data_IF_100106401528
#
_entry.id   IF_100106401528
#
_cell.length_a   1.000
_cell.length_b   1.000
_cell.length_c   1.000
_cell.angle_alpha   90.00
_cell.angle_beta   90.00
_cell.angle_gamma   90.00
#
_symmetry.space_group_name_H-M   'P 1'
#
loop_
_entity.id
_entity.type
_entity.pdbx_description
1 polymer ?
#
# COMPACT_ATOMS: atom_id res chain seq x y z
N UNK A 1 86.82 46.21 9.15
CA UNK A 1 85.61 45.62 9.85
C UNK A 1 84.30 44.62 8.86
N UNK A 2 84.91 43.67 9.01
CA UNK A 2 83.94 42.13 9.74
C UNK A 2 82.75 42.15 9.26
N UNK A 3 82.52 41.43 8.38
CA UNK A 3 82.93 39.98 8.68
C UNK A 3 82.01 39.12 9.96
N UNK A 4 80.62 39.11 9.66
CA UNK A 4 79.53 38.34 9.88
C UNK A 4 78.07 37.92 9.01
N UNK A 5 78.03 37.32 8.09
CA UNK A 5 77.53 35.65 8.27
C UNK A 5 76.07 36.48 7.17
N UNK A 6 75.89 35.75 5.85
CA UNK A 6 76.29 34.78 5.47
C UNK A 6 75.46 33.39 6.30
N UNK A 7 74.27 33.62 6.70
CA UNK A 7 73.77 32.12 6.58
C UNK A 7 72.00 32.48 7.33
N UNK A 8 71.62 32.92 6.23
CA UNK A 8 70.26 32.46 6.48
C UNK A 8 69.11 32.73 4.93
N UNK A 9 70.18 31.43 4.08
CA UNK A 9 68.60 31.01 2.92
C UNK A 9 68.84 30.08 3.23
N UNK A 10 67.72 29.10 3.38
CA UNK A 10 67.38 27.80 3.60
C UNK A 10 66.77 27.29 4.96
N UNK A 11 65.43 27.81 5.16
CA UNK A 11 64.80 27.42 6.15
C UNK A 11 63.43 27.91 5.61
N UNK A 12 62.92 28.42 4.81
CA UNK A 12 62.08 28.86 4.22
C UNK A 12 61.40 28.12 2.96
N UNK A 13 60.66 27.17 3.39
CA UNK A 13 60.32 26.48 1.91
C UNK A 13 60.95 24.72 2.24
N UNK A 14 60.45 23.99 3.64
CA UNK A 14 58.76 23.36 3.30
C UNK A 14 58.24 23.23 4.95
N UNK A 15 57.31 24.59 5.19
CA UNK A 15 57.00 24.33 6.34
C UNK A 15 55.26 24.80 5.85
N UNK A 16 54.98 24.92 4.68
CA UNK A 16 53.92 25.41 4.24
C UNK A 16 53.23 23.94 3.52
N UNK A 17 53.23 22.87 3.57
CA UNK A 17 53.01 21.84 3.42
C UNK A 17 52.41 20.59 4.22
N UNK A 18 52.65 21.10 5.89
CA UNK A 18 52.15 20.32 6.77
C UNK A 18 50.51 20.68 7.30
N UNK A 19 50.21 21.06 6.78
CA UNK A 19 48.70 21.94 7.20
C UNK A 19 47.43 21.12 6.28
N UNK A 20 47.83 20.89 5.21
CA UNK A 20 46.75 19.58 4.68
C UNK A 20 46.28 18.58 4.93
N UNK A 21 46.76 17.95 6.28
CA UNK A 21 46.65 16.81 6.32
C UNK A 21 45.23 16.74 7.83
N UNK A 22 45.06 17.71 8.05
CA UNK A 22 43.82 17.92 9.69
C UNK A 22 42.68 19.01 9.09
N UNK A 23 41.78 18.51 7.95
CA UNK A 23 40.28 18.76 7.46
C UNK A 23 39.52 17.56 7.07
N UNK A 24 39.40 16.66 7.82
CA UNK A 24 38.54 15.97 8.18
C UNK A 24 37.61 15.76 9.36
N UNK A 25 37.92 17.34 9.77
CA UNK A 25 36.50 17.41 10.67
C UNK A 25 35.31 16.93 10.25
N UNK A 26 34.62 16.31 10.59
CA UNK A 26 33.06 15.60 10.16
C UNK A 26 31.97 16.61 11.27
N UNK A 27 32.65 17.21 12.32
CA UNK A 27 31.88 18.40 13.20
C UNK A 27 31.48 19.55 12.36
N UNK A 28 32.10 20.45 11.13
CA UNK A 28 31.70 21.01 10.70
C UNK A 28 30.45 20.95 9.83
N UNK A 29 29.88 19.80 9.40
CA UNK A 29 29.12 19.26 8.62
C UNK A 29 27.67 18.63 9.40
N UNK A 30 28.03 18.34 10.67
CA UNK A 30 27.46 17.84 12.00
C UNK A 30 25.99 18.86 11.94
N UNK A 31 26.02 20.38 11.92
CA UNK A 31 24.49 20.61 11.73
C UNK A 31 24.09 20.30 10.42
N UNK A 32 24.49 20.59 9.18
CA UNK A 32 23.98 20.51 8.49
C UNK A 32 23.54 19.29 7.89
N UNK A 33 24.19 17.90 8.52
CA UNK A 33 23.86 16.50 8.66
C UNK A 33 22.52 16.21 9.72
N UNK A 34 22.62 17.07 10.95
CA UNK A 34 21.70 17.04 11.56
C UNK A 34 20.08 17.76 11.22
N UNK A 35 20.34 18.93 10.42
CA UNK A 35 19.72 19.54 9.69
C UNK A 35 18.70 18.94 8.53
N UNK A 36 19.22 18.26 7.58
CA UNK A 36 18.73 17.31 6.66
C UNK A 36 18.72 15.70 6.98
N UNK A 37 18.88 15.42 8.48
CA UNK A 37 18.43 14.34 8.96
C UNK A 37 16.68 14.53 9.67
N UNK A 38 16.59 15.61 10.46
CA UNK A 38 15.53 16.04 10.65
C UNK A 38 13.81 15.75 9.61
N UNK A 39 14.54 16.28 8.53
CA UNK A 39 13.63 15.78 7.30
C UNK A 39 12.74 14.24 7.99
N UNK A 40 13.76 13.40 7.16
CA UNK A 40 13.74 11.89 7.30
C UNK A 40 13.06 11.31 8.71
N UNK A 41 13.25 12.18 9.57
CA UNK A 41 13.04 11.41 11.31
C UNK A 41 11.38 11.96 11.29
N UNK A 42 11.17 12.98 11.00
CA UNK A 42 9.49 13.19 10.55
C UNK A 42 8.93 12.61 9.81
N UNK A 43 9.11 12.68 8.38
CA UNK A 43 8.11 11.66 7.90
C UNK A 43 8.61 10.22 7.99
N UNK A 44 9.63 9.98 8.68
CA UNK A 44 9.41 8.08 9.28
C UNK A 44 8.40 8.51 10.58
N UNK A 45 8.51 9.12 11.42
CA UNK A 45 7.00 9.63 12.13
C UNK A 45 5.60 9.50 12.15
N UNK A 46 5.57 9.66 10.61
CA UNK A 46 3.95 10.37 10.21
C UNK A 46 4.06 8.68 9.40
N UNK A 47 5.20 8.37 8.97
CA UNK A 47 4.78 6.90 7.98
C UNK A 47 4.32 5.33 9.16
N UNK A 48 5.37 5.38 10.10
CA UNK A 48 4.71 4.78 11.44
C UNK A 48 3.77 5.14 12.07
N UNK A 49 3.02 6.12 12.29
CA UNK A 49 1.85 6.69 12.77
C UNK A 49 0.41 6.37 11.92
N UNK A 50 1.29 6.42 10.58
CA UNK A 50 -0.14 6.24 9.72
C UNK A 50 -0.61 4.31 9.34
N UNK A 51 0.78 3.73 9.50
CA UNK A 51 0.86 2.51 9.52
C UNK A 51 -0.73 1.50 9.50
N UNK A 52 -0.79 1.73 11.23
CA UNK A 52 -1.87 0.86 11.52
C UNK A 52 -3.26 1.25 11.00
N UNK A 53 -3.46 2.81 10.29
CA UNK A 53 -4.95 2.94 9.38
C UNK A 53 -4.39 2.49 8.34
N UNK A 54 -3.34 2.17 7.25
CA UNK A 54 -3.62 1.14 6.42
C UNK A 54 -3.91 0.00 6.76
N UNK A 55 -2.83 -0.82 7.31
CA UNK A 55 -3.25 -2.19 8.02
C UNK A 55 -4.72 -2.39 8.36
N UNK A 56 -5.12 -1.68 8.97
CA UNK A 56 -7.00 -1.59 8.82
C UNK A 56 -7.80 -1.35 7.63
N UNK A 57 -7.15 -0.70 6.63
CA UNK A 57 -8.21 -0.45 5.59
C UNK A 57 -8.07 -1.23 4.92
N UNK A 58 -6.70 -2.30 4.68
CA UNK A 58 -6.29 -2.67 3.85
C UNK A 58 -6.38 -4.72 4.03
N UNK A 59 -7.10 -4.58 5.28
CA UNK A 59 -7.41 -5.94 5.96
C UNK A 59 -8.80 -5.95 6.13
N UNK A 60 -9.74 -4.87 7.02
CA UNK A 60 -10.92 -4.95 6.81
C UNK A 60 -11.78 -4.28 6.22
N UNK A 61 -11.23 -3.12 5.55
CA UNK A 61 -11.95 -1.96 4.99
C UNK A 61 -12.36 -2.90 3.37
N UNK A 62 -11.02 -3.25 2.87
CA UNK A 62 -11.11 -3.83 1.50
C UNK A 62 -12.00 -4.88 1.70
N UNK A 63 -11.80 -5.67 2.42
CA UNK A 63 -12.55 -7.16 2.45
C UNK A 63 -13.90 -7.19 2.60
N UNK A 64 -14.45 -6.29 3.62
CA UNK A 64 -15.51 -5.62 3.70
C UNK A 64 -16.26 -4.88 2.67
N UNK A 65 -15.97 -4.30 1.88
CA UNK A 65 -16.38 -3.64 0.11
C UNK A 65 -16.43 -5.05 -0.87
N UNK A 66 -15.56 -6.19 -0.77
CA UNK A 66 -15.61 -7.57 -1.47
C UNK A 66 -16.89 -7.92 -1.12
N UNK A 67 -16.74 -8.34 0.53
CA UNK A 67 -18.39 -8.95 0.90
C UNK A 67 -19.41 -8.34 0.48
N UNK A 68 -19.47 -6.87 0.78
CA UNK A 68 -20.75 -6.16 -0.14
C UNK A 68 -21.02 -6.24 -1.57
N UNK A 69 -20.06 -6.31 -2.15
CA UNK A 69 -20.13 -6.42 -3.58
C UNK A 69 -20.68 -7.46 -3.88
N UNK A 70 -20.15 -8.62 -3.31
CA UNK A 70 -20.90 -10.40 -3.47
C UNK A 70 -22.52 -9.92 -2.87
N UNK A 71 -22.50 -9.58 -2.05
CA UNK A 71 -23.83 -9.45 -1.24
C UNK A 71 -25.00 -8.69 -2.32
N UNK A 72 -24.39 -7.76 -3.04
CA UNK A 72 -25.33 -6.64 -4.42
C UNK A 72 -25.39 -7.17 -5.05
N UNK A 73 -24.34 -8.34 -5.87
CA UNK A 73 -24.59 -9.48 -6.98
C UNK A 73 -25.00 -10.32 -6.81
N UNK A 74 -25.30 -10.55 -5.34
CA UNK A 74 -25.53 -11.80 -5.34
C UNK A 74 -27.38 -12.85 -5.61
N UNK A 75 -27.28 -13.26 -6.83
CA UNK A 75 -28.20 -13.61 -7.34
C UNK A 75 -29.27 -14.38 -6.43
N UNK A 76 -30.90 -14.64 -6.48
CA UNK A 76 -31.76 -15.52 -5.50
C UNK A 76 -31.32 -16.92 -5.69
N UNK A 77 -30.85 -17.42 -7.03
CA UNK A 77 -30.45 -18.85 -7.31
C UNK A 77 -29.03 -18.61 -5.89
N UNK A 78 -28.35 -17.95 -5.83
CA UNK A 78 -26.64 -18.56 -4.76
C UNK A 78 -27.39 -18.86 -3.42
N UNK A 79 -28.52 -19.21 -2.95
CA UNK A 79 -29.13 -19.63 -2.46
C UNK A 79 -29.59 -20.70 -2.16
N UNK A 80 -29.77 -21.72 -3.22
CA UNK A 80 -29.98 -23.08 -3.62
C UNK A 80 -29.47 -24.06 -2.85
N UNK A 81 -29.87 -24.78 -1.82
CA UNK A 81 -29.29 -25.42 -1.31
C UNK A 81 -29.22 -26.97 -2.12
N UNK A 82 -28.38 -27.07 -3.12
CA UNK A 82 -28.29 -27.99 -4.00
C UNK A 82 -27.11 -28.13 -4.09
N UNK A 83 -26.21 -29.01 -3.37
CA UNK A 83 -24.82 -29.31 -3.30
C UNK A 83 -24.25 -29.76 -4.64
N UNK A 84 -25.57 -30.62 -4.87
CA UNK A 84 -25.11 -31.96 -6.31
C UNK A 84 -24.15 -30.71 -7.68
N UNK A 85 -24.96 -29.82 -7.45
CA UNK A 85 -25.13 -28.77 -9.18
C UNK A 85 -23.70 -28.16 -8.35
N UNK A 86 -23.40 -28.28 -7.47
CA UNK A 86 -22.31 -26.53 -7.01
C UNK A 86 -20.80 -28.21 -7.38
N UNK A 87 -20.81 -29.19 -6.88
CA UNK A 87 -19.53 -30.09 -7.06
C UNK A 87 -19.89 -30.77 -8.61
N UNK A 88 -20.65 -30.65 -9.49
CA UNK A 88 -20.49 -30.59 -11.13
C UNK A 88 -19.77 -29.62 -11.55
N UNK A 89 -20.33 -28.32 -11.77
CA UNK A 89 -20.03 -27.36 -12.03
C UNK A 89 -19.43 -26.08 -11.31
N UNK A 90 -18.02 -26.24 -11.10
CA UNK A 90 -17.80 -25.43 -10.00
C UNK A 90 -17.34 -23.68 -10.68
N UNK A 91 -17.30 -23.45 -11.56
CA UNK A 91 -17.19 -22.71 -12.28
C UNK A 91 -18.31 -21.59 -12.72
N UNK A 92 -19.81 -21.98 -12.75
CA UNK A 92 -20.87 -21.56 -12.77
C UNK A 92 -21.22 -21.26 -11.48
N UNK A 93 -20.88 -21.88 -9.99
CA UNK A 93 -21.25 -21.38 -8.25
C UNK A 93 -19.99 -19.98 -8.52
N UNK A 94 -19.01 -20.08 -8.76
CA UNK A 94 -18.03 -19.05 -8.82
C UNK A 94 -18.50 -17.20 -9.54
N UNK A 95 -19.04 -17.45 -10.67
CA UNK A 95 -19.81 -16.65 -11.13
C UNK A 95 -21.09 -16.21 -10.80
N UNK A 96 -21.80 -16.99 -9.97
CA UNK A 96 -22.87 -17.01 -8.78
C UNK A 96 -22.69 -15.80 -7.50
N UNK A 97 -21.18 -16.37 -7.01
CA UNK A 97 -21.21 -15.73 -5.66
C UNK A 97 -20.16 -14.37 -5.82
N UNK A 98 -20.07 -14.01 -6.87
CA UNK A 98 -19.07 -12.56 -6.57
C UNK A 98 -17.74 -12.38 -6.96
N UNK A 99 -16.95 -11.96 -6.63
CA UNK A 99 -15.41 -11.88 -6.28
C UNK A 99 -14.97 -13.14 -5.41
N UNK A 100 -14.29 -14.36 -5.36
CA UNK A 100 -14.12 -15.01 -4.15
C UNK A 100 -13.53 -14.26 -3.20
N UNK A 101 -13.47 -13.93 -2.17
CA UNK A 101 -12.79 -14.27 -0.90
C UNK A 101 -11.90 -15.03 -0.85
N UNK A 102 -10.72 -14.98 -0.70
CA UNK A 102 -9.53 -16.07 -0.51
C UNK A 102 -9.37 -16.43 1.30
N UNK A 103 -8.96 -17.28 1.56
CA UNK A 103 -8.93 -18.49 2.90
C UNK A 103 -7.92 -17.14 3.92
N UNK A 104 -7.60 -16.12 3.12
CA UNK A 104 -7.21 -15.48 4.29
C UNK A 104 -8.11 -14.00 4.58
N UNK A 105 -9.65 -13.92 3.65
CA UNK A 105 -10.28 -13.04 3.90
C UNK A 105 -11.45 -13.66 4.47
N UNK A 106 -11.41 -14.99 4.87
CA UNK A 106 -12.25 -15.48 6.07
C UNK A 106 -12.29 -14.63 7.52
N UNK A 107 -11.57 -14.68 7.72
CA UNK A 107 -11.13 -13.86 8.73
C UNK A 107 -11.90 -12.04 8.46
N UNK A 108 -12.69 -12.10 7.92
CA UNK A 108 -13.84 -10.78 7.60
C UNK A 108 -14.03 -10.31 9.10
N UNK A 109 -14.19 -11.52 10.03
CA UNK A 109 -15.03 -10.91 10.97
C UNK A 109 -14.28 -9.80 12.49
N UNK A 110 -12.92 -9.23 11.91
CA UNK A 110 -12.36 -8.69 12.75
C UNK A 110 -11.65 -7.20 12.88
N UNK A 111 -13.05 -6.19 12.99
CA UNK A 111 -12.55 -4.87 13.06
C UNK A 111 -12.24 -4.67 14.38
N UNK A 112 -11.37 -5.37 15.52
CA UNK A 112 -10.98 -5.44 16.21
C UNK A 112 -9.38 -4.72 15.46
N UNK A 113 -8.93 -5.16 14.19
CA UNK A 113 -7.57 -4.68 13.98
C UNK A 113 -7.55 -3.72 13.47
N UNK A 114 -8.39 -2.34 13.36
CA UNK A 114 -8.94 -1.11 13.09
C UNK A 114 -8.92 -0.47 14.83
N UNK A 115 -8.81 -1.41 15.76
CA UNK A 115 -8.71 -0.79 16.87
C UNK A 115 -7.61 -0.44 17.24
N UNK A 116 -6.87 1.28 17.42
CA UNK A 116 -5.47 1.96 17.54
C UNK A 116 -4.94 1.48 18.70
N UNK A 117 -3.88 0.96 19.44
CA UNK A 117 -3.54 1.30 21.16
C UNK A 117 -3.26 2.74 21.60
N UNK A 118 -3.50 3.59 22.78
CA UNK A 118 -3.07 4.38 23.16
C UNK A 118 -1.57 5.12 22.79
N UNK A 119 -1.20 4.53 22.64
CA UNK A 119 0.19 5.32 21.92
C UNK A 119 -0.24 5.30 20.19
N UNK A 120 -1.01 4.59 19.30
CA UNK A 120 -0.79 4.55 17.90
C UNK A 120 -1.99 5.82 17.98
N UNK A 121 -2.97 5.85 19.20
CA UNK A 121 -3.92 7.04 18.61
C UNK A 121 -2.85 8.22 18.76
N UNK A 122 -2.46 8.56 20.16
CA UNK A 122 -1.32 9.64 20.40
C UNK A 122 -0.45 10.11 19.32
N UNK A 123 0.68 9.07 18.79
CA UNK A 123 1.12 8.73 17.58
C UNK A 123 0.54 10.08 16.33
N UNK A 124 -0.93 8.97 15.96
CA UNK A 124 -2.01 9.26 14.66
C UNK A 124 -1.85 10.50 15.16
N UNK A 125 -2.63 11.67 16.10
CA UNK A 125 -2.95 12.57 16.77
C UNK A 125 -1.71 14.04 16.20
N UNK A 126 -0.67 12.94 16.89
CA UNK A 126 0.37 14.14 17.05
C UNK A 126 1.17 14.68 15.36
N UNK A 127 1.34 13.47 14.73
CA UNK A 127 1.41 13.58 13.16
C UNK A 127 0.52 13.71 12.24
N UNK A 128 0.00 13.60 12.57
CA UNK A 128 -1.89 13.49 11.63
C UNK A 128 -2.81 13.72 11.95
N UNK A 129 -2.85 14.40 12.63
CA UNK A 129 -4.62 15.05 13.43
C UNK A 129 -5.78 15.35 12.00
N UNK A 130 -5.34 15.13 11.18
CA UNK A 130 -6.58 15.51 9.71
C UNK A 130 -7.21 13.99 10.20
N UNK A 131 -6.15 12.92 9.46
CA UNK A 131 -6.67 11.31 9.78
C UNK A 131 -7.15 10.98 10.76
N UNK A 132 -6.35 11.40 12.03
CA UNK A 132 -6.86 11.46 13.60
C UNK A 132 -8.83 11.49 13.53
N UNK A 133 -9.22 12.81 12.93
CA UNK A 133 -10.38 12.82 12.76
C UNK A 133 -11.60 11.94 12.08
N UNK A 134 -10.72 12.01 11.07
CA UNK A 134 -11.06 10.75 9.79
C UNK A 134 -11.37 9.53 10.14
N UNK A 135 -10.71 9.08 10.79
CA UNK A 135 -10.28 7.76 11.48
C UNK A 135 -11.07 7.53 13.11
N UNK A 136 -11.72 8.20 13.54
CA UNK A 136 -12.54 8.26 14.56
C UNK A 136 -14.15 8.09 13.74
N UNK A 137 -14.43 8.83 13.26
CA UNK A 137 -15.15 9.05 12.37
C UNK A 137 -15.93 7.61 11.65
N UNK A 138 -14.70 7.12 10.73
CA UNK A 138 -14.85 5.64 10.07
C UNK A 138 -15.19 5.09 11.22
N UNK A 139 -14.26 4.70 12.24
CA UNK A 139 -14.52 3.50 13.28
C UNK A 139 -16.47 3.58 13.95
N UNK A 140 -16.66 4.61 13.72
CA UNK A 140 -17.86 4.83 14.44
C UNK A 140 -18.98 4.11 13.49
N UNK A 141 -18.86 4.26 12.45
CA UNK A 141 -19.52 3.59 11.50
C UNK A 141 -19.16 1.93 10.92
N UNK A 142 -18.43 1.98 10.78
CA UNK A 142 -17.65 0.73 10.99
C UNK A 142 -18.12 -0.49 12.15
N UNK A 143 -18.11 -0.30 13.15
CA UNK A 143 -18.81 -0.65 14.26
C UNK A 143 -19.83 -1.16 14.14
N UNK A 144 -20.83 0.07 13.42
CA UNK A 144 -22.61 -0.02 12.95
C UNK A 144 -22.62 -1.08 11.72
N UNK A 145 -21.97 -0.97 10.89
CA UNK A 145 -21.71 -1.85 9.71
C UNK A 145 -21.86 -3.40 9.88
N UNK A 146 -20.62 -3.42 10.95
CA UNK A 146 -19.91 -4.87 11.25
C UNK A 146 -21.29 -5.46 12.99
N UNK A 147 -22.53 -4.60 13.42
CA UNK A 147 -23.40 -4.90 14.11
C UNK A 147 -24.75 -5.23 12.89
N UNK A 148 -24.88 -4.87 11.52
CA UNK A 148 -25.60 -4.69 11.04
C UNK A 148 -25.50 -6.08 10.33
N UNK A 149 -24.73 -6.19 10.02
CA UNK A 149 -24.43 -7.49 8.89
C UNK A 149 -25.11 -9.13 9.69
N UNK A 150 -24.43 -8.95 11.02
CA UNK A 150 -24.46 -10.06 12.12
C UNK A 150 -26.62 -10.63 11.94
N UNK A 151 -27.42 -9.55 11.68
CA UNK A 151 -28.95 -9.91 11.54
C UNK A 151 -29.56 -10.54 10.57
N UNK A 152 -28.38 -10.83 9.90
CA UNK A 152 -29.12 -11.21 8.29
C UNK A 152 -28.06 -11.95 7.34
N UNK A 153 -28.52 -13.17 6.46
CA UNK A 153 -27.25 -13.82 5.66
C UNK A 153 -26.42 -12.79 4.77
N UNK A 154 -26.01 -11.45 5.32
CA UNK A 154 -24.75 -11.06 4.44
C UNK A 154 -23.59 -11.89 4.32
N UNK A 155 -22.91 -12.57 4.78
CA UNK A 155 -21.98 -13.88 4.86
C UNK A 155 -23.04 -14.77 5.04
N UNK A 156 -23.11 -15.70 3.74
CA UNK A 156 -23.36 -17.06 3.62
C UNK A 156 -22.50 -18.22 4.37
N UNK A 157 -23.66 -19.08 4.86
CA UNK A 157 -22.99 -20.32 5.47
C UNK A 157 -23.81 -21.36 5.21
N UNK A 158 -23.27 -22.59 4.83
CA UNK A 158 -23.95 -23.35 4.81
C UNK A 158 -25.03 -24.20 5.79
N UNK A 159 -24.67 -23.75 7.06
CA UNK A 159 -25.79 -24.40 7.99
C UNK A 159 -26.91 -23.49 8.34
N UNK A 160 -27.12 -22.20 7.81
CA UNK A 160 -28.08 -20.56 8.36
C UNK A 160 -28.99 -21.06 6.83
N UNK A 161 -30.59 -21.37 6.87
CA UNK A 161 -31.27 -21.25 5.55
C UNK A 161 -30.80 -20.03 5.26
N UNK A 162 -31.22 -19.54 3.64
CA UNK A 162 -30.87 -18.29 3.30
C UNK A 162 -32.21 -17.45 3.28
N UNK A 163 -32.56 -15.93 3.31
CA UNK A 163 -33.36 -15.46 3.53
C UNK A 163 -34.01 -15.37 2.04
N UNK A 164 -35.84 -15.61 2.72
CA UNK A 164 -36.77 -15.66 1.40
C UNK A 164 -37.01 -14.25 1.13
N UNK A 165 -37.15 -13.88 -0.42
CA UNK A 165 -37.19 -12.74 -1.00
C UNK A 165 -37.51 -11.46 -0.09
N UNK A 166 -38.65 -11.81 0.66
CA UNK A 166 -39.53 -11.35 1.04
C UNK A 166 -38.51 -10.65 2.16
N UNK A 167 -38.07 -11.31 2.91
CA UNK A 167 -37.36 -11.04 4.52
C UNK A 167 -36.22 -10.37 3.33
N UNK A 168 -35.24 -10.39 2.43
CA UNK A 168 -34.15 -9.83 2.30
C UNK A 168 -34.60 -8.53 1.72
N UNK A 169 -35.37 -8.56 1.31
CA UNK A 169 -35.66 -6.78 0.99
C UNK A 169 -36.52 -6.19 2.20
N UNK A 170 -37.05 -6.38 2.91
CA UNK A 170 -36.87 -5.72 4.16
C UNK A 170 -35.41 -5.46 4.79
N UNK A 171 -34.52 -6.77 4.82
CA UNK A 171 -33.15 -6.41 5.33
C UNK A 171 -32.53 -5.94 4.26
N UNK A 172 -32.57 -5.40 3.39
CA UNK A 172 -32.08 -4.43 2.55
C UNK A 172 -32.25 -3.29 2.65
N UNK A 173 -33.46 -2.69 2.53
CA UNK A 173 -34.10 -1.63 2.94
C UNK A 173 -33.85 -0.92 4.49
N UNK A 174 -33.45 -1.59 5.27
CA UNK A 174 -32.62 -1.24 6.51
C UNK A 174 -30.67 -0.91 6.10
N UNK A 175 -30.20 -1.92 5.74
CA UNK A 175 -29.00 -2.23 5.62
C UNK A 175 -28.50 -1.54 4.62
N UNK A 176 -28.62 -0.95 3.30
CA UNK A 176 -28.34 -0.44 2.57
C UNK A 176 -27.83 0.68 2.94
N UNK A 177 -28.75 2.16 3.51
CA UNK A 177 -28.21 2.94 3.94
C UNK A 177 -27.40 3.25 4.89
N UNK A 178 -27.52 2.21 5.64
CA UNK A 178 -26.07 1.85 7.11
C UNK A 178 -25.06 1.54 5.98
N UNK A 179 -24.89 0.82 4.93
CA UNK A 179 -23.83 0.15 4.16
C UNK A 179 -22.98 1.69 3.29
N UNK A 180 -24.37 2.33 2.54
CA UNK A 180 -23.58 3.59 1.96
C UNK A 180 -23.24 4.45 2.72
N UNK A 181 -23.78 4.85 3.68
CA UNK A 181 -22.54 6.05 4.87
C UNK A 181 -21.56 5.40 5.10
N UNK A 182 -21.41 3.90 5.54
CA UNK A 182 -20.15 3.41 6.13
C UNK A 182 -19.14 3.10 4.52
N UNK A 183 -19.72 3.62 3.20
CA UNK A 183 -19.00 3.14 2.06
C UNK A 183 -18.26 4.80 1.74
N UNK A 184 -19.00 5.83 2.56
CA UNK A 184 -18.89 7.25 1.80
C UNK A 184 -17.91 7.36 2.95
N UNK A 185 -17.89 7.31 4.20
CA UNK A 185 -16.64 7.30 5.40
C UNK A 185 -15.27 6.60 4.82
N UNK A 186 -15.76 5.64 4.55
CA UNK A 186 -14.42 4.77 4.64
C UNK A 186 -13.77 5.70 3.12
N UNK A 187 -14.48 5.76 1.79
CA UNK A 187 -13.77 6.62 0.84
C UNK A 187 -13.00 7.60 0.76
N UNK A 188 -13.33 8.44 1.79
CA UNK A 188 -13.27 9.80 2.38
C UNK A 188 -11.77 9.56 3.09
N UNK A 189 -12.09 8.28 4.45
CA UNK A 189 -10.67 7.78 5.04
C UNK A 189 -9.72 7.46 4.25
N UNK A 190 -10.02 6.41 3.31
CA UNK A 190 -8.76 6.00 1.91
C UNK A 190 -8.47 6.86 1.53
N UNK A 191 -8.80 8.08 0.67
CA UNK A 191 -8.27 9.01 0.36
C UNK A 191 -7.43 10.13 0.87
N UNK A 192 -7.68 10.47 2.28
CA UNK A 192 -7.07 11.30 2.85
C UNK A 192 -5.88 10.04 3.09
N UNK A 193 -6.04 8.97 3.64
CA UNK A 193 -4.85 8.28 4.12
C UNK A 193 -3.77 7.77 2.81
N UNK A 194 -4.53 7.77 1.84
CA UNK A 194 -3.22 7.52 0.52
C UNK A 194 -3.11 9.10 0.31
N UNK A 195 -3.13 9.99 -0.39
CA UNK A 195 -2.95 11.40 0.00
C UNK A 195 -1.93 11.82 1.06
N UNK A 196 -1.61 10.94 1.96
CA UNK A 196 -0.86 11.87 2.94
C UNK A 196 0.40 10.49 3.05
N UNK A 197 0.15 9.21 2.53
CA UNK A 197 1.33 8.25 2.89
C UNK A 197 2.30 8.79 0.57
N UNK A 198 1.37 8.90 -0.23
CA UNK A 198 1.64 9.86 -1.10
C UNK A 198 2.92 10.37 -1.01
N UNK A 199 2.41 11.58 0.01
CA UNK A 199 3.61 12.98 0.20
C UNK A 199 4.67 12.20 1.22
N UNK A 200 4.26 11.26 1.86
CA UNK A 200 5.42 11.51 2.85
C UNK A 200 6.56 10.20 2.17
N UNK A 201 6.45 9.06 1.20
CA UNK A 201 6.87 8.62 -0.17
C UNK A 201 7.27 9.84 -0.75
N UNK A 202 7.08 10.56 -1.36
CA UNK A 202 7.70 11.32 -1.94
C UNK A 202 8.42 12.35 -1.54
N UNK A 203 8.60 12.68 -0.64
CA UNK A 203 9.79 13.49 0.55
C UNK A 203 10.85 12.36 0.79
N UNK A 204 10.17 10.71 1.53
CA UNK A 204 11.53 9.87 1.58
C UNK A 204 12.21 9.70 0.15
N UNK A 205 10.81 9.60 -1.02
CA UNK A 205 12.37 9.24 -2.09
C UNK A 205 13.63 10.73 -2.30
N UNK A 206 12.74 12.02 -2.21
CA UNK A 206 13.33 12.87 -2.32
C UNK A 206 14.76 12.86 -1.57
N UNK A 207 14.76 12.85 -0.58
CA UNK A 207 16.00 12.71 0.73
C UNK A 207 17.02 11.37 0.27
N UNK A 208 16.47 9.71 -0.14
CA UNK A 208 17.04 8.99 -0.60
C UNK A 208 17.83 9.65 -2.03
N UNK A 209 17.35 10.58 -2.91
CA UNK A 209 17.92 10.73 -3.92
C UNK A 209 19.39 11.92 -3.94
N UNK A 210 18.93 12.83 -2.98
CA UNK A 210 19.93 13.34 -2.46
C UNK A 210 21.07 13.35 -1.64
N UNK A 211 21.04 11.96 -1.22
CA UNK A 211 21.58 11.57 -1.00
C UNK A 211 22.61 10.26 -1.05
N UNK A 212 22.37 10.21 -2.70
CA UNK A 212 22.83 9.01 -3.82
C UNK A 212 22.36 7.30 -3.06
N UNK A 213 21.47 7.77 -2.64
CA UNK A 213 21.18 6.19 -1.76
C UNK A 213 20.40 5.28 -3.50
N UNK A 214 20.39 5.43 -4.81
CA UNK A 214 20.34 5.01 -5.43
C UNK A 214 19.02 3.34 -5.49
N UNK A 215 19.70 2.71 -4.80
CA UNK A 215 18.91 1.58 -4.50
C UNK A 215 17.91 0.78 -3.31
N UNK A 216 18.04 1.92 -2.58
CA UNK A 216 16.85 2.46 -1.48
C UNK A 216 15.65 3.36 -1.82
N UNK A 217 16.33 4.28 -2.97
CA UNK A 217 15.20 5.07 -3.65
C UNK A 217 14.50 4.52 -4.85
N UNK A 218 14.95 2.90 -5.60
CA UNK A 218 14.43 3.12 -6.17
C UNK A 218 12.92 2.12 -6.04
N UNK A 219 12.78 1.61 -4.50
CA UNK A 219 11.82 0.91 -3.92
C UNK A 219 10.54 1.78 -4.12
N UNK A 220 10.66 2.72 -2.89
CA UNK A 220 9.58 4.14 -2.91
C UNK A 220 9.39 4.62 -4.28
N UNK A 221 10.18 4.65 -5.19
CA UNK A 221 10.04 5.09 -6.63
C UNK A 221 8.89 4.43 -7.57
N UNK A 222 9.33 2.78 -7.27
CA UNK A 222 8.42 1.53 -8.15
C UNK A 222 6.67 1.21 -7.36
N UNK A 223 7.09 1.97 -6.05
CA UNK A 223 5.53 1.91 -4.87
C UNK A 223 4.93 3.06 -5.40
N UNK A 224 5.59 4.35 -5.85
CA UNK A 224 4.45 5.63 -6.22
C UNK A 224 4.64 5.45 -7.75
N UNK A 225 4.96 5.12 -8.65
CA UNK A 225 4.55 4.48 -10.19
C UNK A 225 3.59 3.52 -10.06
N UNK A 226 3.70 2.46 -9.53
CA UNK A 226 2.59 1.47 -9.01
C UNK A 226 0.86 2.37 -9.14
N UNK A 227 1.50 3.01 -7.62
CA UNK A 227 0.08 4.32 -7.12
C UNK A 227 -0.45 4.67 -8.14
N UNK A 228 0.26 5.95 -8.78
CA UNK A 228 0.35 6.66 -9.68
C UNK A 228 -0.58 5.82 -10.83
N UNK A 229 -0.20 4.56 -11.30
CA UNK A 229 -0.62 3.89 -12.19
C UNK A 229 -2.25 3.77 -11.90
N UNK A 230 -2.47 2.84 -10.68
CA UNK A 230 -3.70 2.54 -10.29
C UNK A 230 -4.56 3.80 -9.98
N UNK A 231 -4.15 4.84 -9.54
CA UNK A 231 -5.25 6.25 -9.69
C UNK A 231 -5.71 6.44 -11.39
N UNK A 232 -4.61 6.15 -12.31
CA UNK A 232 -4.96 6.63 -13.58
C UNK A 232 -5.56 5.37 -14.24
N UNK A 233 -5.65 4.57 -14.22
CA UNK A 233 -6.46 3.63 -15.18
C UNK A 233 -7.81 3.48 -15.41
N UNK A 234 -8.42 3.66 -16.68
CA UNK A 234 -9.46 3.23 -16.83
C UNK A 234 -9.75 1.91 -17.43
N UNK A 235 -10.38 0.95 -16.48
CA UNK A 235 -10.91 -0.39 -17.22
C UNK A 235 -11.38 -0.41 -18.20
N UNK A 236 -11.58 0.78 -18.73
CA UNK A 236 -12.75 0.68 -20.54
C UNK A 236 -11.49 0.80 -21.04
N UNK A 237 -10.63 1.30 -21.18
CA UNK A 237 -9.13 1.77 -22.50
C UNK A 237 -8.25 0.22 -22.28
N UNK A 238 -8.51 -0.28 -23.36
CA UNK A 238 -7.78 -1.61 -23.58
C UNK A 238 -5.94 -1.03 -23.48
N UNK A 239 -5.86 -0.27 -24.76
CA UNK A 239 -4.88 0.72 -24.88
C UNK A 239 -4.15 1.30 -23.70
N UNK A 240 -4.83 1.89 -22.88
CA UNK A 240 -4.14 2.49 -21.54
C UNK A 240 -3.83 1.62 -20.76
N UNK A 241 -4.25 0.15 -20.30
CA UNK A 241 -4.13 -0.91 -19.46
C UNK A 241 -3.09 -1.52 -19.93
N UNK A 242 -2.81 -1.52 -21.86
CA UNK A 242 -1.25 -2.01 -22.36
C UNK A 242 -0.18 -1.48 -21.94
N UNK A 243 -0.29 0.14 -22.43
CA UNK A 243 0.46 0.62 -22.26
C UNK A 243 1.24 0.99 -20.61
N UNK A 244 -0.09 1.12 -20.01
CA UNK A 244 0.62 1.11 -18.25
C UNK A 244 1.16 -0.51 -17.43
N UNK A 245 0.85 -1.03 -18.45
CA UNK A 245 1.50 -2.53 -18.07
C UNK A 245 2.71 -2.75 -18.85
N UNK A 246 3.18 -2.39 -19.86
CA UNK A 246 4.43 -2.12 -19.89
C UNK A 246 5.00 -1.72 -19.52
N UNK A 247 5.16 -0.07 -19.55
CA UNK A 247 6.30 0.71 -18.48
C UNK A 247 6.07 0.54 -17.22
N UNK A 248 5.42 -0.34 -16.42
CA UNK A 248 5.10 -0.89 -15.30
C UNK A 248 6.37 -1.97 -15.16
N UNK A 249 6.04 -2.98 -16.01
CA UNK A 249 6.49 -3.86 -16.26
C UNK A 249 7.91 -4.13 -16.59
N UNK A 250 8.30 -3.07 -17.18
CA UNK A 250 9.66 -2.81 -17.66
C UNK A 250 10.47 -2.40 -16.23
N UNK A 251 9.90 -1.42 -15.36
CA UNK A 251 10.47 -0.95 -14.22
C UNK A 251 10.87 -1.54 -13.53
N UNK A 252 9.61 -2.66 -12.99
CA UNK A 252 9.82 -3.70 -12.32
C UNK A 252 10.89 -4.53 -12.44
N UNK A 253 11.00 -5.10 -13.53
CA UNK A 253 11.76 -6.38 -14.32
C UNK A 253 13.25 -5.44 -14.43
N UNK A 254 13.45 -3.99 -14.55
CA UNK A 254 14.89 -3.17 -14.03
C UNK A 254 14.99 -3.03 -12.77
N UNK A 255 14.23 -3.36 -11.73
CA UNK A 255 14.71 -3.39 -10.32
C UNK A 255 15.00 -4.90 -9.99
N UNK A 256 14.41 -5.76 -10.54
CA UNK A 256 14.75 -7.39 -10.17
C UNK A 256 16.11 -7.86 -10.68
N UNK A 257 16.55 -6.95 -11.82
CA UNK A 257 18.18 -6.86 -11.93
C UNK A 257 19.09 -6.59 -11.36
N UNK A 258 18.90 -5.02 -10.80
CA UNK A 258 19.53 -4.47 -9.68
C UNK A 258 19.61 -4.47 -8.49
N UNK A 259 18.49 -4.95 -8.18
CA UNK A 259 18.74 -5.49 -6.66
C UNK A 259 18.49 -6.93 -6.29
N UNK A 260 19.14 -7.33 -7.63
CA UNK A 260 19.47 -9.50 -6.94
C UNK A 260 20.52 -9.77 -6.00
N UNK A 261 20.31 -10.68 -5.00
CA UNK A 261 20.72 -11.11 -4.44
C UNK A 261 22.84 -11.15 -4.70
N UNK A 262 23.60 -11.15 -4.10
CA UNK A 262 24.41 -11.46 -4.32
C UNK A 262 25.34 -10.42 -5.00
N UNK A 263 25.18 -9.18 -5.83
CA UNK A 263 25.67 -7.69 -6.18
C UNK A 263 27.04 -6.93 -5.46
N UNK A 264 28.24 -7.15 -5.87
CA UNK A 264 29.19 -6.62 -4.35
C UNK A 264 28.67 -5.68 -4.36
N UNK A 265 27.85 -5.05 -5.21
CA UNK A 265 27.73 -3.25 -5.01
C UNK A 265 25.77 -2.92 -4.11
N UNK A 266 25.56 -4.19 -3.93
CA UNK A 266 24.43 -3.74 -3.82
C UNK A 266 23.65 -3.57 -1.96
N UNK A 267 22.84 -2.40 -1.61
CA UNK A 267 22.61 -2.31 -0.29
C UNK A 267 21.52 -3.56 0.01
N UNK A 268 22.48 -4.08 1.51
CA UNK A 268 21.36 -5.43 2.10
C UNK A 268 19.99 -4.87 2.17
N UNK A 269 20.16 -3.64 2.87
CA UNK A 269 18.60 -2.78 3.45
C UNK A 269 17.50 -3.09 2.15
N UNK A 270 18.08 -2.54 0.96
CA UNK A 270 17.69 -2.19 -0.41
C UNK A 270 16.57 -3.95 -0.96
N UNK A 271 17.97 -4.66 -0.67
CA UNK A 271 18.15 -5.85 -1.07
C UNK A 271 16.72 -6.95 -0.19
N UNK A 272 17.36 -6.73 0.95
CA UNK A 272 16.03 -7.23 1.86
C UNK A 272 14.92 -6.60 1.73
N UNK A 273 14.25 -5.41 1.74
CA UNK A 273 12.69 -4.87 1.26
C UNK A 273 12.55 -5.46 0.04
N UNK A 274 13.45 -5.23 -1.13
CA UNK A 274 12.46 -6.07 -2.34
C UNK A 274 12.27 -7.28 -2.57
N UNK A 275 12.87 -8.40 -1.46
CA UNK A 275 13.11 -9.44 -1.23
C UNK A 275 11.35 -9.65 -0.72
N UNK A 276 11.00 -8.73 0.12
CA UNK A 276 9.27 -8.84 0.67
C UNK A 276 8.98 -8.47 -0.33
N UNK A 277 9.02 -7.32 -1.23
CA UNK A 277 7.76 -6.61 -2.32
C UNK A 277 7.70 -7.57 -3.61
N UNK A 278 8.67 -7.97 -3.82
CA UNK A 278 8.93 -8.18 -5.22
C UNK A 278 7.81 -9.25 -5.38
N UNK A 279 6.83 -9.95 -4.75
CA UNK A 279 5.89 -11.32 -4.95
C UNK A 279 4.72 -10.60 -5.11
N UNK A 280 4.39 -9.68 -4.07
CA UNK A 280 3.21 -9.35 -4.39
C UNK A 280 3.05 -7.83 -5.51
N UNK A 281 4.10 -7.47 -5.93
CA UNK A 281 4.42 -6.67 -6.58
C UNK A 281 4.19 -7.72 -8.32
N UNK A 282 4.83 -8.59 -8.43
CA UNK A 282 4.17 -9.36 -9.74
C UNK A 282 3.00 -10.13 -9.94
N UNK A 283 1.94 -10.09 -8.57
CA UNK A 283 1.04 -10.35 -8.05
C UNK A 283 -0.42 -9.17 -9.01
N UNK A 284 0.43 -8.00 -8.65
CA UNK A 284 -0.40 -7.20 -9.09
C UNK A 284 -0.31 -6.72 -11.15
N UNK A 285 0.84 -6.60 -11.00
CA UNK A 285 1.11 -6.96 -12.75
C UNK A 285 0.07 -8.00 -13.04
N UNK A 286 0.27 -9.32 -12.33
CA UNK A 286 -0.56 -10.31 -13.26
C UNK A 286 -1.72 -10.21 -12.95
N UNK A 287 -2.37 -9.43 -12.17
CA UNK A 287 -4.05 -8.98 -12.15
C UNK A 287 -4.32 -7.36 -13.44
N UNK A 288 -3.46 -6.82 -13.40
CA UNK A 288 -3.00 -5.59 -14.63
C UNK A 288 -2.98 -6.13 -16.09
N UNK A 289 -2.49 -7.53 -15.90
CA UNK A 289 -2.26 -7.90 -17.54
C UNK A 289 -3.60 -8.85 -17.10
N UNK A 290 -4.61 -9.38 -16.43
CA UNK A 290 -5.63 -9.92 -16.32
C UNK A 290 -6.96 -8.87 -17.07
N UNK A 291 -6.94 -7.87 -16.49
CA UNK A 291 -7.43 -7.05 -16.87
C UNK A 291 -7.63 -6.63 -18.01
N UNK A 292 -6.24 -5.97 -18.16
CA UNK A 292 -5.89 -5.41 -19.87
C UNK A 292 -6.53 -6.74 -20.83
N UNK A 293 -6.03 -7.48 -20.78
CA UNK A 293 -6.71 -8.67 -21.85
C UNK A 293 -8.16 -8.50 -21.74
N UNK A 294 -8.69 -8.60 -20.77
CA UNK A 294 -10.27 -9.40 -20.69
C UNK A 294 -10.85 -7.58 -21.65
N UNK A 295 -10.53 -7.18 -20.80
CA UNK A 295 -10.69 -5.10 -21.41
C UNK A 295 -10.24 -5.81 -23.17
N UNK A 296 -9.31 -5.85 -23.78
CA UNK A 296 -9.42 -6.08 -24.83
C UNK A 296 -10.50 -6.67 -25.79
N UNK A 297 -11.26 -8.11 -25.09
CA UNK A 297 -11.89 -9.40 -25.59
C UNK A 297 -13.48 -9.06 -25.39
N UNK A 298 -14.05 -8.01 -25.96
CA UNK A 298 -15.34 -7.91 -25.88
C UNK A 298 -16.04 -7.73 -24.75
N UNK A 299 -15.65 -6.86 -23.59
CA UNK A 299 -15.75 -6.09 -22.45
C UNK A 299 -16.80 -6.91 -22.04
N UNK A 300 -17.08 -7.72 -21.09
CA UNK A 300 -18.17 -8.23 -20.21
C UNK A 300 -18.18 -6.61 -18.85
N UNK A 301 -18.90 -5.83 -19.02
CA UNK A 301 -18.82 -4.78 -17.80
C UNK A 301 -18.62 -5.61 -16.75
N UNK A 302 -19.56 -6.59 -16.10
CA UNK A 302 -19.55 -7.42 -14.52
C UNK A 302 -17.80 -8.10 -14.79
N UNK A 303 -17.74 -8.50 -15.59
CA UNK A 303 -16.28 -9.03 -15.82
C UNK A 303 -15.14 -8.26 -15.43
N UNK A 304 -14.98 -6.89 -16.15
CA UNK A 304 -14.10 -5.90 -15.96
C UNK A 304 -14.37 -5.06 -14.88
N UNK A 305 -15.50 -4.96 -14.16
CA UNK A 305 -15.40 -4.46 -12.94
C UNK A 305 -14.82 -5.69 -11.40
N UNK A 306 -15.38 -6.72 -12.11
CA UNK A 306 -14.40 -7.77 -11.17
C UNK A 306 -12.67 -7.85 -10.81
N UNK A 307 -12.02 -7.46 -12.48
CA UNK A 307 -10.78 -7.71 -13.03
C UNK A 307 -10.36 -6.49 -12.15
N UNK A 308 -11.23 -5.00 -12.17
CA UNK A 308 -10.13 -4.07 -11.87
C UNK A 308 -10.48 -3.44 -10.09
N UNK A 309 -11.49 -4.64 -9.70
CA UNK A 309 -11.17 -4.80 -7.78
C UNK A 309 -10.03 -5.75 -7.94
N UNK A 310 -9.98 -6.67 -8.34
CA UNK A 310 -8.47 -7.46 -7.93
C UNK A 310 -7.26 -7.06 -8.06
N UNK A 311 -7.89 -5.96 -9.09
CA UNK A 311 -6.44 -5.47 -9.36
C UNK A 311 -5.93 -4.01 -8.64
N UNK A 312 -6.72 -3.75 -7.85
CA UNK A 312 -6.65 -2.58 -7.09
C UNK A 312 -7.00 -3.48 -5.39
N UNK A 313 -7.41 -4.87 -5.31
CA UNK A 313 -6.69 -5.57 -3.71
C UNK A 313 -5.70 -5.53 -4.28
N UNK A 314 -4.73 -6.54 -5.15
CA UNK A 314 -3.50 -6.46 -5.17
C UNK A 314 -2.61 -5.06 -5.14
N UNK A 315 -3.10 -4.24 -5.46
CA UNK A 315 -2.28 -3.29 -5.08
C UNK A 315 -2.00 -2.56 -3.35
N UNK A 316 -3.55 -2.64 -3.13
CA UNK A 316 -3.58 -3.16 -1.85
C UNK A 316 -2.54 -4.00 -0.81
N UNK A 317 -2.76 -5.14 -1.30
CA UNK A 317 -1.46 -5.73 -0.31
C UNK A 317 -0.32 -5.55 -0.87
N UNK A 318 -0.18 -4.72 -1.71
CA UNK A 318 1.68 -4.63 -2.50
C UNK A 318 1.77 -3.47 -1.25
N UNK A 319 1.08 -2.64 -1.53
CA UNK A 319 1.27 -1.29 -0.11
C UNK A 319 1.43 -1.90 1.23
N UNK A 320 0.63 -2.55 1.64
CA UNK A 320 0.52 -3.10 2.87
C UNK A 320 2.28 -4.18 3.41
N UNK A 321 2.46 -4.73 2.29
CA UNK A 321 3.42 -5.57 2.20
C UNK A 321 4.65 -4.78 2.70
N UNK A 322 4.75 -3.33 1.63
CA UNK A 322 5.49 -2.48 2.01
C UNK A 322 5.63 -2.02 2.75
N UNK A 323 4.78 -1.37 3.20
CA UNK A 323 4.68 -0.54 4.54
C UNK A 323 5.18 -1.11 5.85
N UNK A 324 4.41 -2.88 5.97
CA UNK A 324 5.31 -3.70 6.91
C UNK A 324 7.01 -3.80 6.87
N UNK A 325 7.54 -3.93 5.53
CA UNK A 325 8.98 -4.35 5.48
C UNK A 325 9.31 -3.08 5.98
N UNK A 326 8.98 -1.67 5.81
CA UNK A 326 9.72 -0.48 6.09
C UNK A 326 9.95 -0.44 7.42
N UNK A 327 8.89 -0.52 8.01
CA UNK A 327 8.90 -0.50 9.34
C UNK A 327 9.33 -1.36 10.69
N UNK A 328 10.00 -2.87 9.76
CA UNK A 328 10.41 -3.58 10.74
C UNK A 328 12.11 -3.85 10.46
N UNK A 329 12.84 -2.79 9.40
CA UNK A 329 13.79 -2.78 9.01
C UNK A 329 14.65 -1.35 10.11
N UNK A 330 13.95 -0.55 10.69
CA UNK A 330 14.83 0.08 11.45
C UNK A 330 14.82 0.06 13.23
#
# INVERSE_FOLDING_TARGET
>A
MNRITLAALCTIVPLALSTVGLLTNTDMLAPLKTWANRPAALEHQQAQALRPVIDCLNRVDSNWRVAYSNYRSRSPRANDPSLDIIERFPERYQRAQGPQLSLLDYDAKRPDLCLLTSSQRSALQKYLPQIAALRNDYMDHLLQVYSSVKEFDFYPNATVPGLTPAQRAISDARFFPVAEKFLTVSSELRAAVDAADRRIRLQQLQHLQVRDEHQMALIPGLILQTRDTMHSLDPRSPKQLADALSDLQQSWDHAQQYLRPNLPISDAKAQQLWQRIRQPGYDYLGALQTLARHSSETPDPERLNADYFETQRRFDLLVDTYNQAVGQDY
#
